data_IF_017775752035
#
_entry.id   IF_017775752035
#
_cell.length_a   1.000
_cell.length_b   1.000
_cell.length_c   1.000
_cell.angle_alpha   90.00
_cell.angle_beta   90.00
_cell.angle_gamma   90.00
#
_symmetry.space_group_name_H-M   'P 1'
#
loop_
_entity.id
_entity.type
_entity.pdbx_description
1 polymer ?
#
# COMPACT_ATOMS: atom_id res chain seq x y z
N UNK A 1 12.29 -24.29 11.35
CA UNK A 1 10.47 -24.27 10.55
C UNK A 1 10.03 -23.37 10.89
N UNK A 2 9.64 -22.05 10.31
CA UNK A 2 8.29 -21.47 10.37
C UNK A 2 7.11 -21.67 10.59
N UNK A 3 6.27 -21.23 11.72
CA UNK A 3 5.01 -21.67 11.45
C UNK A 3 3.93 -20.54 11.12
N UNK A 4 3.02 -21.08 10.02
CA UNK A 4 1.81 -20.72 9.47
C UNK A 4 1.39 -19.87 10.11
N UNK A 5 1.91 -18.25 11.02
CA UNK A 5 1.04 -17.15 11.58
C UNK A 5 -0.51 -17.29 10.91
N UNK A 6 -1.30 -17.68 11.27
CA UNK A 6 -2.95 -17.13 10.85
C UNK A 6 -2.87 -15.74 11.48
N UNK A 7 -3.21 -14.80 10.67
CA UNK A 7 -3.59 -13.52 11.60
C UNK A 7 -5.06 -13.17 12.02
N UNK A 8 -5.73 -13.44 12.89
CA UNK A 8 -6.52 -13.23 13.54
C UNK A 8 -7.09 -11.82 13.85
N UNK A 9 -7.63 -11.26 13.21
CA UNK A 9 -8.03 -10.22 13.24
C UNK A 9 -9.47 -9.83 14.41
N UNK A 10 -9.40 -9.43 15.74
CA UNK A 10 -9.92 -9.11 16.25
C UNK A 10 -10.59 -7.71 16.35
N UNK A 11 -11.38 -7.37 15.65
CA UNK A 11 -12.38 -6.42 15.16
C UNK A 11 -12.77 -5.74 16.47
N UNK A 12 -12.66 -4.92 17.32
CA UNK A 12 -13.81 -4.02 18.64
C UNK A 12 -14.93 -3.18 17.95
N UNK A 13 -14.62 -2.91 17.07
CA UNK A 13 -15.90 -2.01 16.58
C UNK A 13 -15.85 -2.00 14.84
N UNK A 14 -16.41 -2.56 13.97
CA UNK A 14 -17.25 -2.25 12.67
C UNK A 14 -18.25 -1.70 12.97
N UNK A 15 -18.30 -0.51 12.64
CA UNK A 15 -19.65 0.75 12.43
C UNK A 15 -20.35 -0.37 11.43
N UNK A 16 -21.21 -1.14 11.97
CA UNK A 16 -22.48 -1.41 10.96
C UNK A 16 -23.13 -0.56 10.51
N UNK A 17 -23.57 0.08 9.48
CA UNK A 17 -24.81 0.93 9.54
C UNK A 17 -26.19 0.19 8.88
N UNK A 18 -26.49 -0.75 9.92
CA UNK A 18 -27.30 -1.75 9.20
C UNK A 18 -28.65 -1.04 9.24
N UNK A 19 -28.92 -0.85 7.75
CA UNK A 19 -30.49 -1.26 7.54
C UNK A 19 -30.33 -1.99 6.33
N UNK A 20 -30.44 -2.92 5.94
CA UNK A 20 -30.90 -3.93 4.85
C UNK A 20 -32.11 -4.83 4.98
N UNK A 21 -33.22 -4.05 4.55
CA UNK A 21 -34.24 -4.90 4.07
C UNK A 21 -33.62 -6.37 3.66
N UNK A 22 -34.33 -7.36 3.97
CA UNK A 22 -33.89 -8.72 3.05
C UNK A 22 -34.10 -8.59 1.73
N UNK A 23 -33.05 -8.71 0.78
CA UNK A 23 -32.92 -8.73 -0.38
C UNK A 23 -32.28 -7.84 -1.37
N UNK A 24 -31.54 -6.89 -1.05
CA UNK A 24 -30.67 -6.29 -2.04
C UNK A 24 -29.12 -6.67 -2.15
N UNK A 25 -28.47 -6.29 -3.49
CA UNK A 25 -27.18 -6.67 -3.51
C UNK A 25 -26.06 -5.40 -2.14
N UNK A 26 -25.39 -6.27 -2.04
CA UNK A 26 -24.26 -5.86 -0.85
C UNK A 26 -23.84 -4.47 -1.22
N UNK A 27 -24.29 -3.18 -1.20
CA UNK A 27 -23.78 -2.35 -2.17
C UNK A 27 -22.52 -1.65 -0.96
N UNK A 28 -22.39 -2.75 0.24
CA UNK A 28 -21.31 -1.81 1.00
C UNK A 28 -20.08 -1.93 1.02
N UNK A 29 -19.71 -1.26 0.57
CA UNK A 29 -18.22 -0.83 0.94
C UNK A 29 -17.69 -0.19 2.49
N UNK A 30 -16.69 -0.81 2.80
CA UNK A 30 -15.81 -1.49 4.00
C UNK A 30 -15.30 -0.07 4.10
N UNK A 31 -15.63 0.68 5.03
CA UNK A 31 -14.76 2.09 5.56
C UNK A 31 -13.51 1.96 6.81
N UNK A 32 -12.53 2.36 6.75
CA UNK A 32 -12.11 1.83 7.84
C UNK A 32 -11.06 3.35 8.01
N UNK A 33 -11.13 4.37 9.29
CA UNK A 33 -10.38 4.96 9.48
C UNK A 33 -8.83 5.18 9.79
N UNK A 34 -8.37 5.39 8.53
CA UNK A 34 -7.55 5.51 8.15
C UNK A 34 -6.56 6.85 8.73
N UNK A 35 -5.55 6.70 9.60
CA UNK A 35 -4.64 7.47 10.15
C UNK A 35 -3.59 8.14 9.85
N UNK A 36 -2.59 6.69 9.40
CA UNK A 36 -1.14 7.25 8.90
C UNK A 36 -0.46 5.79 8.51
N UNK A 37 0.66 5.74 7.83
CA UNK A 37 1.65 5.12 7.02
C UNK A 37 2.36 4.91 7.56
N UNK A 38 3.23 3.55 7.95
CA UNK A 38 4.27 3.76 8.72
C UNK A 38 5.36 2.49 7.37
N UNK A 39 6.71 3.06 7.06
CA UNK A 39 7.18 2.60 6.35
C UNK A 39 8.70 1.92 7.00
N UNK A 40 8.88 0.82 7.36
CA UNK A 40 10.34 0.26 8.09
C UNK A 40 10.16 0.75 9.34
N UNK A 41 9.57 1.29 9.89
CA UNK A 41 9.26 2.32 11.11
C UNK A 41 8.94 3.24 11.38
N UNK A 42 9.40 3.93 9.91
CA UNK A 42 9.18 5.84 9.59
C UNK A 42 8.06 6.23 9.20
N UNK A 43 7.12 6.79 10.03
CA UNK A 43 6.00 7.78 9.64
C UNK A 43 6.08 8.74 9.01
N UNK A 44 5.24 8.21 7.63
CA UNK A 44 4.91 9.09 6.35
C UNK A 44 4.59 10.62 6.77
N UNK A 45 5.12 11.82 6.92
CA UNK A 45 4.76 12.86 6.71
C UNK A 45 3.71 13.49 5.64
N UNK A 46 2.88 14.39 6.08
CA UNK A 46 2.36 15.17 5.42
C UNK A 46 0.97 14.65 5.11
N UNK A 47 0.91 13.52 5.57
CA UNK A 47 -1.17 12.61 5.30
C UNK A 47 -2.03 13.72 5.57
N UNK A 48 -3.17 14.52 5.27
CA UNK A 48 -3.90 14.90 5.85
C UNK A 48 -5.04 13.48 5.73
N UNK A 49 -5.42 13.16 7.30
CA UNK A 49 -6.42 12.62 7.99
C UNK A 49 -7.40 12.33 7.25
N UNK A 50 -8.32 13.36 6.77
CA UNK A 50 -9.44 14.00 6.49
C UNK A 50 -9.43 13.67 5.06
N UNK A 51 -8.35 13.58 4.02
CA UNK A 51 -8.94 12.21 2.60
C UNK A 51 -8.87 11.21 2.97
N UNK A 52 -9.08 9.98 3.92
CA UNK A 52 -9.46 8.55 4.70
C UNK A 52 -10.88 8.62 5.38
N UNK A 53 -11.21 9.83 5.49
CA UNK A 53 -12.59 9.76 6.81
C UNK A 53 -14.06 9.99 5.65
N UNK A 54 -14.62 9.34 5.75
CA UNK A 54 -15.98 9.47 4.78
C UNK A 54 -16.91 10.64 5.79
N UNK A 55 -16.85 12.27 5.34
CA UNK A 55 -17.54 12.80 5.37
C UNK A 55 -19.27 12.58 5.64
N UNK A 56 -19.46 11.86 4.77
CA UNK A 56 -20.92 11.45 4.76
C UNK A 56 -21.05 10.12 3.65
N UNK A 57 -22.60 9.84 3.94
CA UNK A 57 -23.07 8.66 2.73
C UNK A 57 -22.53 8.80 1.78
N UNK A 58 -21.45 8.44 0.48
CA UNK A 58 -21.23 8.30 -0.24
C UNK A 58 -19.90 9.42 -1.10
N UNK A 59 -19.16 9.46 -0.11
CA UNK A 59 -18.03 10.06 -0.09
C UNK A 59 -16.60 9.75 0.11
N UNK A 60 -15.65 10.31 0.03
CA UNK A 60 -13.95 9.31 -0.30
C UNK A 60 -13.97 8.87 1.66
N UNK A 61 -13.06 7.34 1.46
CA UNK A 61 -12.47 6.93 2.83
C UNK A 61 -11.87 5.90 2.21
N UNK A 62 -11.07 5.24 2.78
CA UNK A 62 -10.54 3.79 2.65
C UNK A 62 -11.18 2.57 2.14
N UNK A 63 -11.08 2.26 1.27
CA UNK A 63 -12.02 1.15 0.30
C UNK A 63 -11.24 -0.11 0.09
N UNK A 64 -11.75 -1.09 0.59
CA UNK A 64 -10.99 -2.39 0.45
C UNK A 64 -11.68 -2.81 -0.90
N UNK A 65 -10.79 -3.34 -1.80
CA UNK A 65 -11.84 -3.09 -3.16
C UNK A 65 -10.82 -4.37 -4.21
N UNK A 66 -11.60 -5.09 -4.56
CA UNK A 66 -11.32 -6.14 -4.93
C UNK A 66 -10.68 -6.33 -6.47
N UNK A 67 -11.12 -5.75 -7.28
CA UNK A 67 -11.14 -5.07 -8.77
C UNK A 67 -9.92 -4.51 -9.25
N UNK A 68 -8.95 -4.40 -8.23
CA UNK A 68 -7.40 -3.93 -8.35
C UNK A 68 -6.17 -4.58 -7.78
N UNK A 69 -4.82 -4.83 -8.21
CA UNK A 69 -4.17 -5.25 -7.95
C UNK A 69 -3.49 -4.50 -7.29
N UNK A 70 -3.50 -3.38 -7.33
CA UNK A 70 -3.03 -2.17 -6.98
C UNK A 70 -3.61 -1.16 -5.97
N UNK A 71 -2.97 -0.45 -4.54
CA UNK A 71 -3.61 -0.07 -3.80
C UNK A 71 -3.43 1.79 -4.28
N UNK A 72 -4.58 2.34 -4.46
CA UNK A 72 -4.41 3.71 -4.88
C UNK A 72 -4.69 5.01 -3.86
N UNK A 73 -3.47 5.18 -3.82
CA UNK A 73 -3.64 6.75 -2.62
C UNK A 73 -3.54 8.07 -3.89
N UNK A 74 -4.54 8.93 -2.68
CA UNK A 74 -5.11 10.28 -3.41
C UNK A 74 -3.57 11.00 -3.61
N UNK A 75 -3.34 11.63 -4.44
CA UNK A 75 -2.13 11.88 -5.32
C UNK A 75 -0.82 13.13 -4.39
N UNK A 76 -1.47 13.97 -3.16
CA UNK A 76 -0.77 14.38 -2.24
C UNK A 76 -0.26 13.55 -1.13
N UNK A 77 -0.89 12.16 -1.18
CA UNK A 77 -0.58 11.34 -0.18
C UNK A 77 0.45 10.21 -0.57
N UNK A 78 0.31 10.18 -2.00
CA UNK A 78 1.21 9.44 -2.92
C UNK A 78 2.64 9.72 -3.03
N UNK A 79 2.60 10.99 -3.06
CA UNK A 79 3.69 11.78 -3.15
C UNK A 79 4.78 11.94 -1.80
N UNK A 80 3.86 12.39 -1.07
CA UNK A 80 4.48 11.93 0.62
C UNK A 80 5.40 10.33 0.96
N UNK A 81 4.07 9.76 0.12
CA UNK A 81 4.71 8.12 0.49
C UNK A 81 5.85 7.96 -0.26
N UNK A 82 6.16 8.44 -1.80
CA UNK A 82 7.10 8.42 -2.60
C UNK A 82 8.16 8.72 -2.05
N UNK A 83 7.91 9.82 -1.91
CA UNK A 83 9.88 10.58 -1.08
C UNK A 83 10.30 9.67 0.11
N UNK A 84 9.37 9.30 0.95
CA UNK A 84 10.18 8.18 2.03
C UNK A 84 10.02 6.87 1.37
N UNK A 85 9.16 5.83 0.81
CA UNK A 85 9.93 4.88 -0.14
C UNK A 85 11.63 4.77 -0.98
N UNK A 86 11.44 6.08 -1.62
CA UNK A 86 12.75 6.09 -2.79
C UNK A 86 13.49 6.29 -1.81
N UNK A 87 13.81 7.51 -0.84
CA UNK A 87 15.05 7.70 0.38
C UNK A 87 15.34 6.71 1.10
N UNK A 88 14.25 5.76 1.75
CA UNK A 88 14.72 4.54 2.47
C UNK A 88 14.98 3.19 1.07
N UNK A 89 14.42 3.20 0.25
CA UNK A 89 15.64 2.45 -1.10
C UNK A 89 16.88 2.89 -1.37
N UNK A 90 17.14 4.12 -1.29
CA UNK A 90 18.84 4.41 -1.55
C UNK A 90 19.23 4.33 -0.49
N UNK A 91 18.72 4.33 1.01
CA UNK A 91 19.80 4.18 1.82
C UNK A 91 19.98 3.00 2.08
N UNK A 92 18.92 1.68 2.33
CA UNK A 92 19.26 0.65 2.59
C UNK A 92 19.76 -0.32 1.71
N UNK A 93 19.73 -0.08 0.06
CA UNK A 93 20.09 -0.91 -1.00
C UNK A 93 21.04 -0.06 -1.93
N UNK A 94 21.13 1.35 -2.09
CA UNK A 94 21.73 1.83 -2.59
C UNK A 94 21.14 2.53 -3.95
N UNK A 95 19.77 1.79 -4.24
CA UNK A 95 19.32 1.97 -5.36
C UNK A 95 18.64 3.53 -5.70
N UNK A 96 18.53 4.19 -6.70
CA UNK A 96 17.74 5.00 -7.34
C UNK A 96 16.76 4.54 -8.05
N UNK A 97 15.37 5.14 -7.80
CA UNK A 97 13.95 5.05 -8.84
C UNK A 97 14.75 5.58 -9.90
N UNK A 98 14.44 4.54 -10.86
CA UNK A 98 14.00 4.90 -12.46
C UNK A 98 12.98 4.90 -13.53
N UNK A 99 13.09 5.37 -14.54
CA UNK A 99 12.57 5.34 -15.22
C UNK A 99 10.92 4.20 -15.10
N UNK A 100 9.62 4.80 -14.41
CA UNK A 100 8.55 3.94 -14.51
C UNK A 100 8.31 2.60 -15.85
N UNK A 101 8.23 1.86 -15.47
CA UNK A 101 7.66 0.74 -16.37
C UNK A 101 6.12 0.78 -16.63
N UNK A 102 5.44 0.35 -17.76
CA UNK A 102 4.17 0.91 -18.00
C UNK A 102 3.20 0.13 -17.00
N UNK A 103 1.97 0.94 -16.66
CA UNK A 103 1.20 0.44 -15.58
C UNK A 103 1.83 0.73 -14.12
N UNK A 104 3.05 1.07 -13.70
CA UNK A 104 3.74 1.50 -12.40
C UNK A 104 3.94 3.21 -12.12
N UNK A 105 4.17 3.44 -11.65
CA UNK A 105 4.58 5.16 -11.28
C UNK A 105 6.37 4.66 -10.32
N UNK A 106 6.38 4.09 -9.61
CA UNK A 106 7.83 3.90 -9.00
C UNK A 106 8.35 2.13 -9.80
N UNK A 107 9.40 2.11 -10.10
CA UNK A 107 10.54 1.17 -10.38
C UNK A 107 11.68 1.30 -9.68
N UNK A 108 12.52 0.66 -9.54
CA UNK A 108 13.94 0.24 -9.43
C UNK A 108 14.48 -0.80 -10.15
N UNK A 109 15.94 -0.57 -10.51
CA UNK A 109 16.58 -1.97 -11.21
C UNK A 109 17.26 -2.68 -10.08
N UNK A 110 16.62 -3.50 -10.04
CA UNK A 110 17.38 -4.63 -9.05
C UNK A 110 18.38 -5.69 -9.73
N UNK A 111 18.49 -5.78 -11.00
CA UNK A 111 19.39 -6.58 -11.68
C UNK A 111 20.69 -6.82 -11.00
N UNK A 112 21.15 -5.84 -10.49
CA UNK A 112 22.57 -6.30 -10.12
C UNK A 112 22.75 -6.97 -8.44
N UNK A 113 21.29 -6.61 -7.84
CA UNK A 113 21.38 -7.23 -6.69
C UNK A 113 20.79 -8.57 -6.40
N UNK A 114 20.15 -9.20 -7.46
CA UNK A 114 19.23 -10.34 -8.00
C UNK A 114 20.80 -11.34 -8.06
N UNK A 115 22.03 -10.50 -9.08
CA UNK A 115 22.86 -11.40 -9.01
C UNK A 115 23.92 -11.41 -8.19
N UNK A 116 23.66 -10.75 -7.24
CA UNK A 116 24.33 -10.79 -6.08
C UNK A 116 24.00 -12.00 -4.45
N UNK A 117 22.50 -12.08 -4.65
CA UNK A 117 21.92 -12.90 -3.64
C UNK A 117 21.00 -14.07 -4.31
N UNK A 118 21.70 -15.18 -4.52
CA UNK A 118 21.71 -16.40 -3.88
C UNK A 118 20.53 -16.86 -2.89
N UNK A 119 19.79 -15.63 -2.54
CA UNK A 119 19.01 -15.90 -1.68
C UNK A 119 17.23 -14.93 -2.06
N UNK A 120 15.91 -15.84 -2.37
CA UNK A 120 15.07 -15.34 -2.50
C UNK A 120 14.51 -14.87 -0.95
N UNK A 121 13.45 -14.25 -0.96
CA UNK A 121 12.81 -12.74 -1.66
C UNK A 121 13.71 -11.60 -0.90
N UNK A 122 13.87 -10.57 -2.00
CA UNK A 122 14.00 -9.33 -1.97
C UNK A 122 13.34 -8.61 -0.59
N UNK A 123 14.30 -7.86 -0.21
CA UNK A 123 14.15 -7.15 1.58
C UNK A 123 13.56 -5.82 0.68
N UNK A 124 12.34 -5.31 0.45
CA UNK A 124 11.48 -4.04 0.05
C UNK A 124 11.15 -3.36 1.63
N UNK A 125 10.93 -2.16 1.85
CA UNK A 125 10.77 -2.30 2.89
C UNK A 125 9.20 -2.18 3.14
N UNK A 126 8.79 -3.22 4.30
CA UNK A 126 7.30 -3.23 4.39
C UNK A 126 6.42 -1.59 4.79
N UNK A 127 5.50 -2.03 4.84
CA UNK A 127 4.68 -0.88 5.03
C UNK A 127 3.56 -1.51 6.18
N UNK A 128 3.54 -0.48 6.91
CA UNK A 128 1.89 0.10 7.84
C UNK A 128 0.77 0.78 7.88
N UNK A 129 -0.20 0.13 7.50
CA UNK A 129 -1.33 0.91 7.25
C UNK A 129 -1.52 1.27 8.87
N UNK A 130 -1.77 2.28 9.47
CA UNK A 130 -2.28 2.64 10.82
C UNK A 130 -3.84 3.31 10.71
N UNK A 131 -4.70 2.84 11.80
CA UNK A 131 -6.00 3.11 11.98
C UNK A 131 -6.65 3.31 13.21
N UNK A 132 -7.56 4.15 13.09
CA UNK A 132 -8.00 4.79 14.59
C UNK A 132 -8.00 4.01 15.41
N UNK A 133 -8.45 4.05 16.61
CA UNK A 133 -7.62 3.06 17.78
C UNK A 133 -6.22 2.52 18.49
N UNK A 134 -5.52 2.62 17.10
CA UNK A 134 -3.84 2.41 17.37
C UNK A 134 -3.34 1.44 17.63
N UNK A 135 -4.20 0.43 17.44
CA UNK A 135 -4.22 -1.43 18.31
C UNK A 135 -4.14 -1.94 16.40
N UNK A 136 -4.79 -1.47 15.50
CA UNK A 136 -4.64 -2.69 14.05
C UNK A 136 -3.51 -1.99 13.61
N UNK A 137 -2.99 -2.55 12.73
CA UNK A 137 -1.63 -2.33 12.18
C UNK A 137 -1.73 -3.03 11.19
N UNK A 138 -2.30 -2.88 9.78
CA UNK A 138 -2.05 -3.68 8.86
C UNK A 138 -0.63 -4.04 7.97
N UNK A 139 0.25 -5.02 8.68
CA UNK A 139 1.24 -4.49 7.64
C UNK A 139 0.95 -5.71 6.56
N UNK A 140 1.63 -4.66 5.03
CA UNK A 140 2.01 -5.15 4.15
C UNK A 140 3.38 -5.42 4.06
N UNK A 141 3.41 -7.00 3.65
CA UNK A 141 4.82 -7.42 3.27
C UNK A 141 5.40 -7.19 1.61
N UNK A 142 7.16 -7.13 1.33
CA UNK A 142 7.15 -6.61 0.34
C UNK A 142 6.47 -7.34 -0.84
N UNK A 143 6.43 -9.01 -1.05
CA UNK A 143 5.38 -9.40 -2.20
C UNK A 143 4.05 -9.35 -2.02
N UNK A 144 4.11 -7.91 -1.30
CA UNK A 144 2.49 -7.19 -1.53
C UNK A 144 2.81 -5.55 -2.04
N UNK A 145 3.85 -5.31 -1.55
CA UNK A 145 4.18 -3.66 -1.78
C UNK A 145 4.65 -3.87 -3.39
N UNK A 146 5.88 -4.77 -3.74
CA UNK A 146 6.38 -4.56 -4.64
C UNK A 146 6.06 -5.96 -5.64
N UNK A 147 5.86 -5.90 -6.89
CA UNK A 147 6.17 -7.26 -8.17
C UNK A 147 7.23 -6.92 -8.55
N UNK A 148 7.88 -7.90 -9.11
CA UNK A 148 8.98 -8.33 -10.02
C UNK A 148 8.54 -8.20 -11.52
N UNK A 149 9.47 -7.45 -12.30
CA UNK A 149 8.49 -7.40 -13.35
C UNK A 149 10.01 -7.64 -14.22
N UNK A 150 10.46 -8.69 -15.15
CA UNK A 150 11.31 -8.76 -16.09
C UNK A 150 11.35 -8.17 -17.65
N UNK A 151 12.44 -7.65 -17.86
CA UNK A 151 12.11 -6.50 -19.12
C UNK A 151 13.40 -7.82 -19.90
N UNK A 152 12.58 -7.56 -21.10
CA UNK A 152 13.22 -8.50 -22.66
C UNK A 152 14.43 -8.47 -22.57
N UNK A 153 15.19 -7.73 -22.28
CA UNK A 153 17.05 -7.65 -21.87
C UNK A 153 17.73 -8.54 -20.17
N UNK A 154 16.73 -9.28 -19.81
CA UNK A 154 17.28 -10.21 -18.89
C UNK A 154 17.25 -9.21 -17.58
N UNK A 155 16.86 -7.55 -17.42
CA UNK A 155 16.94 -6.64 -16.43
C UNK A 155 15.98 -7.33 -15.48
N UNK A 156 15.73 -7.04 -14.24
CA UNK A 156 14.77 -7.57 -13.33
C UNK A 156 14.82 -5.49 -12.70
N UNK A 157 13.50 -5.59 -12.29
CA UNK A 157 12.79 -4.47 -11.86
C UNK A 157 12.17 -4.68 -10.84
N UNK A 158 12.23 -3.84 -9.49
CA UNK A 158 11.15 -4.14 -8.87
C UNK A 158 10.51 -2.79 -8.42
N UNK A 159 8.92 -3.15 -9.25
CA UNK A 159 7.97 -1.61 -9.12
C UNK A 159 6.96 -2.12 -8.28
N UNK A 160 6.63 -0.57 -7.54
CA UNK A 160 5.90 -0.80 -6.60
C UNK A 160 3.98 -0.53 -6.89
N UNK A 161 3.85 -1.28 -6.35
CA UNK A 161 1.93 -1.93 -6.22
C UNK A 161 1.30 -0.78 -5.97
N UNK A 162 1.91 0.38 -5.87
CA UNK A 162 1.32 1.47 -4.94
C UNK A 162 0.93 2.93 -6.26
N UNK A 163 -0.16 3.39 -6.53
CA UNK A 163 -0.38 4.23 -7.65
C UNK A 163 -1.09 5.27 -6.98
N UNK A 164 -0.70 6.37 -7.46
CA UNK A 164 -1.38 7.59 -7.75
C UNK A 164 -2.88 7.64 -8.36
N UNK A 165 -3.66 8.03 -6.87
CA UNK A 165 -5.40 7.97 -7.12
C UNK A 165 -5.43 9.79 -7.95
N UNK A 166 -6.52 10.27 -9.00
CA UNK A 166 -6.95 11.39 -9.12
C UNK A 166 -7.60 11.49 -8.41
N UNK A 167 -7.18 12.70 -7.70
CA UNK A 167 -8.04 13.75 -6.94
C UNK A 167 -9.12 13.65 -7.72
N UNK A 168 -10.53 13.17 -7.54
CA UNK A 168 -11.61 13.63 -8.02
C UNK A 168 -11.93 14.94 -7.99
N UNK A 169 -11.66 15.65 -8.28
CA UNK A 169 -12.76 17.08 -7.85
C UNK A 169 -13.94 16.86 -8.48
N UNK A 170 -14.61 16.85 -7.55
CA UNK A 170 -15.96 17.36 -6.96
C UNK A 170 -16.81 18.26 -8.84
#
# INVERSE_FOLDING_TARGET
>A
MPTNGTVRVQSTTILREHHAARGAPIRDNYYLNFTSIIIKGYMVQGIDPKLFWPPSPGSNGFVLHTSSSQIVLPASTYDAFRVVVVNLVKVLYGLDSVEPLAGYDMCFNTTDLAAVANVTPFFMPSMALVFEGGMAHLKLLDGVLFQEVPDFDERYYSCMLVVAGDECGG
#
